data_IF_245087741245
#
_entry.id   IF_245087741245
#
_cell.length_a   1.000
_cell.length_b   1.000
_cell.length_c   1.000
_cell.angle_alpha   90.00
_cell.angle_beta   90.00
_cell.angle_gamma   90.00
#
_symmetry.space_group_name_H-M   'P 1'
#
loop_
_entity.id
_entity.type
_entity.pdbx_description
1 polymer ?
#
# COMPACT_ATOMS: atom_id res chain seq x y z
N UNK A 1 29.02 13.31 1.42
CA UNK A 1 28.28 13.87 2.45
C UNK A 1 27.50 13.55 3.33
N UNK A 2 28.12 13.23 4.34
CA UNK A 2 27.28 12.48 5.60
C UNK A 2 26.03 12.79 5.91
N UNK A 3 24.74 11.53 5.51
CA UNK A 3 23.66 12.10 5.31
C UNK A 3 22.45 12.49 7.01
N UNK A 4 21.81 13.36 7.32
CA UNK A 4 21.48 13.30 8.64
C UNK A 4 21.37 11.79 9.21
N UNK A 5 21.61 11.93 10.62
CA UNK A 5 20.94 10.61 11.63
C UNK A 5 20.10 10.49 11.42
N UNK A 6 19.14 9.32 11.95
CA UNK A 6 18.18 9.11 12.07
C UNK A 6 18.11 7.99 12.77
N UNK A 7 16.59 7.99 13.42
CA UNK A 7 16.58 6.81 14.60
C UNK A 7 15.38 6.10 13.91
N UNK A 8 15.06 4.65 14.57
CA UNK A 8 13.92 3.60 14.34
C UNK A 8 13.61 3.29 15.67
N UNK A 9 12.72 3.76 16.30
CA UNK A 9 12.49 2.96 18.24
C UNK A 9 11.14 2.08 17.69
N UNK A 10 11.19 1.03 18.27
CA UNK A 10 10.58 0.08 18.17
C UNK A 10 9.67 0.00 19.87
N UNK A 11 7.77 0.06 19.73
CA UNK A 11 7.34 -0.45 21.08
C UNK A 11 8.15 -1.20 21.71
N UNK A 12 9.14 -2.08 21.69
CA UNK A 12 9.22 -2.92 22.41
C UNK A 12 10.57 -2.74 23.12
N UNK A 13 11.45 -1.16 22.82
CA UNK A 13 12.78 -0.94 23.46
C UNK A 13 13.95 -0.90 22.52
N UNK A 14 14.09 -1.58 21.74
CA UNK A 14 14.79 -2.06 20.13
C UNK A 14 14.61 -0.45 19.77
N UNK A 15 16.39 -0.11 19.58
CA UNK A 15 16.46 1.59 18.60
C UNK A 15 17.39 0.87 17.57
N UNK A 16 17.11 1.33 16.10
CA UNK A 16 18.02 1.04 15.15
C UNK A 16 18.53 2.75 14.88
N UNK A 17 19.91 2.51 14.63
CA UNK A 17 20.28 3.82 14.30
C UNK A 17 21.02 4.01 12.81
N UNK A 18 20.50 5.09 12.16
CA UNK A 18 20.59 5.20 10.64
C UNK A 18 20.87 6.24 9.84
N UNK A 19 20.89 6.32 8.75
CA UNK A 19 21.36 7.64 8.02
C UNK A 19 19.57 8.23 7.08
N UNK A 20 19.25 9.02 7.37
CA UNK A 20 18.16 9.61 6.61
C UNK A 20 18.03 9.88 5.40
N UNK A 21 16.99 9.42 4.39
CA UNK A 21 16.89 9.61 3.16
C UNK A 21 15.25 10.26 2.54
N UNK A 22 15.16 10.83 1.89
CA UNK A 22 13.67 11.40 1.49
C UNK A 22 13.40 12.29 2.22
N UNK A 23 12.41 12.39 2.69
CA UNK A 23 11.84 13.87 3.65
C UNK A 23 12.96 13.90 5.00
N UNK A 24 12.91 14.92 5.84
CA UNK A 24 12.79 14.92 7.39
C UNK A 24 11.77 15.44 8.51
N UNK A 25 11.54 14.50 9.47
CA UNK A 25 10.35 14.49 9.85
C UNK A 25 10.37 13.62 11.23
N UNK A 26 9.29 13.45 11.61
CA UNK A 26 8.91 12.25 12.36
C UNK A 26 7.54 11.50 11.78
N UNK A 27 7.52 10.06 11.83
CA UNK A 27 7.10 9.14 11.04
C UNK A 27 6.76 8.25 11.78
N UNK A 28 5.21 7.57 11.75
CA UNK A 28 4.89 6.57 13.00
C UNK A 28 4.11 5.40 12.30
N UNK A 29 3.79 4.18 12.34
CA UNK A 29 3.37 3.25 12.12
C UNK A 29 3.88 2.22 12.54
N UNK A 30 3.36 0.70 11.96
CA UNK A 30 3.25 -0.40 12.21
C UNK A 30 4.44 -0.55 11.44
N UNK A 31 5.43 -1.48 11.38
CA UNK A 31 6.90 -1.80 11.18
C UNK A 31 6.36 -3.23 10.97
N UNK A 32 6.31 -3.36 9.31
CA UNK A 32 6.66 -4.55 8.49
C UNK A 32 8.24 -4.85 7.78
N UNK A 33 7.75 -6.20 7.34
CA UNK A 33 9.30 -6.54 6.32
C UNK A 33 7.94 -7.10 5.20
N UNK A 34 9.03 -6.99 4.18
CA UNK A 34 8.43 -7.33 2.60
C UNK A 34 10.24 -8.14 1.91
N UNK A 35 9.99 -9.71 1.67
CA UNK A 35 11.05 -10.08 1.43
C UNK A 35 11.69 -9.74 -0.38
N UNK A 36 10.41 -9.12 -1.33
CA UNK A 36 10.57 -8.66 -2.29
C UNK A 36 11.95 -8.14 -2.81
N UNK A 37 12.82 -9.14 -3.78
CA UNK A 37 14.19 -8.40 -4.35
C UNK A 37 13.84 -7.04 -5.35
N UNK A 38 12.94 -7.21 -5.83
CA UNK A 38 12.30 -5.85 -6.98
C UNK A 38 10.97 -5.68 -6.49
N UNK A 39 10.93 -4.91 -7.14
CA UNK A 39 9.14 -3.92 -7.27
C UNK A 39 8.84 -2.95 -5.96
N UNK A 40 9.97 -2.41 -5.85
CA UNK A 40 10.20 -1.50 -4.45
C UNK A 40 8.86 -0.16 -4.84
N UNK A 41 9.31 0.29 -6.31
CA UNK A 41 8.16 1.13 -6.41
C UNK A 41 6.50 0.91 -6.26
N UNK A 42 6.18 -0.28 -6.78
CA UNK A 42 5.37 -1.00 -6.76
C UNK A 42 4.44 -1.26 -5.51
N UNK A 43 5.33 -1.69 -4.34
CA UNK A 43 5.23 -1.87 -3.15
C UNK A 43 5.11 -0.58 -2.45
N UNK A 44 6.04 0.82 -2.65
CA UNK A 44 5.20 2.19 -2.17
C UNK A 44 4.30 3.04 -1.86
N UNK A 45 3.88 2.27 -3.99
CA UNK A 45 2.58 2.72 -4.09
C UNK A 45 1.19 1.99 -3.79
N UNK A 46 1.54 0.54 -2.92
CA UNK A 46 0.10 -0.27 -2.79
C UNK A 46 -0.49 0.97 -1.56
N UNK A 47 -1.55 0.77 -1.58
CA UNK A 47 -2.88 1.39 -1.01
C UNK A 47 -2.29 0.54 0.34
N UNK A 48 -2.42 -1.14 0.72
CA UNK A 48 -2.03 -2.00 1.56
C UNK A 48 -1.38 -1.34 2.81
N UNK A 49 0.04 -0.78 2.23
CA UNK A 49 1.06 -0.51 3.07
C UNK A 49 0.55 1.14 4.05
N UNK A 50 -0.66 1.55 3.97
CA UNK A 50 -1.50 2.86 4.74
C UNK A 50 -0.93 2.67 6.08
N UNK A 51 -0.52 3.64 6.51
CA UNK A 51 -0.17 3.68 7.86
C UNK A 51 1.31 2.19 8.59
N UNK A 52 2.06 1.73 7.45
CA UNK A 52 3.02 0.85 7.97
C UNK A 52 4.47 1.28 7.47
N UNK A 53 5.32 1.12 8.33
CA UNK A 53 6.98 1.48 7.84
C UNK A 53 7.49 0.36 7.25
N UNK A 54 7.72 0.36 6.18
CA UNK A 54 8.16 -1.13 5.09
C UNK A 54 9.76 -0.90 5.80
N UNK A 55 9.79 -2.03 5.79
CA UNK A 55 11.43 -2.75 6.16
C UNK A 55 11.54 -3.88 4.73
N UNK A 56 12.58 -3.25 3.88
CA UNK A 56 12.87 -4.19 2.79
C UNK A 56 14.13 -5.07 3.04
N UNK A 57 13.48 -6.24 3.14
CA UNK A 57 14.76 -7.01 3.27
C UNK A 57 16.09 -7.20 2.06
N UNK A 58 15.91 -6.87 0.65
CA UNK A 58 17.05 -7.00 -0.54
C UNK A 58 17.46 -5.95 0.23
N UNK A 59 19.40 -5.73 0.12
CA UNK A 59 20.27 -4.87 0.93
C UNK A 59 20.03 -3.94 -0.20
N UNK A 60 20.14 -3.67 -1.40
CA UNK A 60 20.41 -2.73 -2.20
C UNK A 60 18.77 -2.03 -2.69
N UNK A 61 18.36 -1.19 -1.93
CA UNK A 61 17.10 -0.66 -2.23
C UNK A 61 17.34 0.53 -3.22
N UNK A 62 16.41 0.78 -4.86
CA UNK A 62 16.80 2.10 -5.15
C UNK A 62 17.83 1.89 -6.75
N UNK A 63 18.22 0.74 -7.06
CA UNK A 63 19.22 0.71 -8.01
C UNK A 63 18.65 0.84 -9.37
N UNK A 64 17.14 0.80 -9.46
CA UNK A 64 16.69 1.37 -11.17
C UNK A 64 16.02 2.24 -10.85
N UNK A 65 15.69 3.56 -9.59
CA UNK A 65 15.11 4.16 -9.51
C UNK A 65 13.46 4.47 -9.24
N UNK A 66 12.94 5.40 -10.26
CA UNK A 66 11.50 5.46 -10.26
C UNK A 66 11.27 5.67 -11.48
N UNK A 67 9.91 5.14 -12.13
CA UNK A 67 9.08 6.12 -12.92
C UNK A 67 7.84 6.19 -12.85
N UNK A 68 6.84 6.74 -14.22
CA UNK A 68 5.30 6.71 -14.18
C UNK A 68 4.95 5.52 -14.81
N UNK A 69 5.26 3.96 -14.49
CA UNK A 69 4.60 2.95 -15.31
C UNK A 69 4.16 2.10 -14.25
N UNK A 70 5.26 2.50 -13.18
CA UNK A 70 5.84 1.33 -12.28
C UNK A 70 5.13 1.39 -10.74
N UNK A 71 3.35 2.55 -11.25
CA UNK A 71 2.72 3.18 -9.99
C UNK A 71 1.42 1.86 -9.88
N UNK A 72 1.53 1.88 -8.35
CA UNK A 72 0.17 0.77 -7.99
C UNK A 72 -1.06 1.76 -7.94
N UNK A 73 -0.70 3.17 -7.89
CA UNK A 73 -2.34 4.02 -7.22
C UNK A 73 -1.16 5.75 -7.57
N UNK A 74 -2.22 6.24 -7.49
CA UNK A 74 -2.56 7.60 -7.31
C UNK A 74 -1.08 8.34 -6.63
N UNK A 75 -0.68 7.41 -5.12
CA UNK A 75 0.55 8.20 -4.55
C UNK A 75 1.19 7.54 -3.53
N UNK A 76 2.46 7.10 -3.20
CA UNK A 76 2.96 6.35 -2.41
C UNK A 76 2.02 6.59 -0.89
N UNK A 77 1.97 5.04 0.01
CA UNK A 77 0.53 5.03 0.92
C UNK A 77 1.73 4.54 2.13
N UNK A 78 2.75 4.20 2.27
CA UNK A 78 3.49 3.99 3.21
C UNK A 78 3.79 5.10 4.27
N UNK A 79 3.65 4.75 5.83
CA UNK A 79 4.48 5.64 6.25
C UNK A 79 5.90 6.49 6.24
N UNK A 80 6.74 5.06 5.82
CA UNK A 80 7.96 5.08 5.94
C UNK A 80 9.40 3.74 5.58
N UNK A 81 9.86 4.24 4.82
CA UNK A 81 10.54 2.94 3.85
C UNK A 81 12.30 2.58 5.41
N UNK A 82 12.44 1.71 5.46
CA UNK A 82 13.62 0.94 5.97
C UNK A 82 14.46 0.33 4.83
N UNK A 83 15.94 0.79 4.82
CA UNK A 83 16.73 -0.01 3.97
C UNK A 83 17.76 -0.37 4.40
N UNK A 84 18.86 -1.30 3.97
CA UNK A 84 19.97 -1.73 4.49
C UNK A 84 21.18 -0.44 3.95
N UNK A 85 20.87 -0.42 2.07
CA UNK A 85 21.74 0.17 1.63
C UNK A 85 20.88 1.27 0.69
N UNK A 86 20.69 2.28 0.14
CA UNK A 86 19.82 2.99 -1.11
C UNK A 86 21.34 3.36 -2.25
N UNK A 87 20.67 2.90 -3.03
CA UNK A 87 21.40 3.02 -4.55
C UNK A 87 21.39 4.57 -4.59
N UNK A 88 22.42 5.39 -4.19
CA UNK A 88 22.20 7.11 -5.13
C UNK A 88 22.37 7.32 -6.48
N UNK A 89 22.84 6.41 -7.14
CA UNK A 89 22.55 6.29 -8.88
C UNK A 89 22.04 5.24 -9.53
N UNK A 90 20.66 5.60 -9.79
CA UNK A 90 20.39 4.29 -10.25
C UNK A 90 20.47 4.13 -11.83
N UNK A 91 20.60 2.68 -12.15
CA UNK A 91 21.16 2.48 -13.43
C UNK A 91 19.73 1.66 -14.01
N UNK A 92 19.10 1.98 -14.68
CA UNK A 92 17.80 1.52 -15.56
C UNK A 92 17.37 2.53 -16.82
N UNK A 93 16.97 2.11 -18.02
CA UNK A 93 16.99 3.23 -19.18
C UNK A 93 15.27 3.70 -18.81
N UNK A 94 14.95 3.13 -17.65
CA UNK A 94 13.53 3.69 -17.72
C UNK A 94 13.09 4.41 -16.53
N UNK A 95 14.58 4.89 -16.32
CA UNK A 95 14.67 5.33 -14.53
C UNK A 95 14.32 7.23 -14.81
N UNK A 96 13.64 7.93 -14.09
CA UNK A 96 13.33 9.23 -14.08
C UNK A 96 13.88 9.80 -13.38
N UNK A 97 13.82 9.57 -11.83
CA UNK A 97 14.51 10.11 -10.94
C UNK A 97 14.69 9.43 -9.38
N UNK A 98 15.56 9.58 -8.85
CA UNK A 98 16.02 8.85 -7.85
C UNK A 98 15.11 8.01 -6.83
N UNK A 99 15.03 7.34 -5.74
CA UNK A 99 14.09 6.90 -5.10
C UNK A 99 14.36 8.27 -3.97
N UNK A 100 15.56 8.40 -3.40
CA UNK A 100 15.41 9.66 -2.62
C UNK A 100 14.84 10.89 -2.95
N UNK A 101 14.74 11.10 -3.91
CA UNK A 101 14.15 12.46 -4.40
C UNK A 101 12.34 11.90 -4.63
N UNK A 102 12.36 10.56 -4.92
CA UNK A 102 10.99 10.68 -5.02
C UNK A 102 10.29 10.84 -3.65
N UNK A 103 11.27 10.14 -2.77
CA UNK A 103 10.36 9.92 -1.33
C UNK A 103 10.26 11.20 -0.70
N UNK A 104 11.22 12.50 -1.15
CA UNK A 104 11.66 13.63 -0.82
C UNK A 104 9.79 14.61 -1.22
N UNK A 105 10.06 14.04 -2.54
CA UNK A 105 8.22 14.84 -3.38
C UNK A 105 7.30 14.36 -2.54
N UNK A 106 7.46 13.17 -2.03
CA UNK A 106 5.82 12.84 -1.09
C UNK A 106 5.87 13.15 0.17
N UNK A 107 6.62 13.63 0.74
CA UNK A 107 6.78 13.87 2.19
C UNK A 107 7.51 12.93 3.02
N UNK A 108 7.84 11.12 2.47
CA UNK A 108 8.22 10.28 2.84
C UNK A 108 9.77 10.27 3.51
N UNK A 109 9.59 9.73 4.82
CA UNK A 109 10.86 9.24 5.55
C UNK A 109 11.29 7.91 4.98
N UNK A 110 12.71 8.12 4.87
CA UNK A 110 13.39 6.90 4.56
C UNK A 110 14.56 6.83 5.74
N UNK A 111 15.35 5.57 5.92
CA UNK A 111 16.11 5.41 6.98
C UNK A 111 16.97 4.13 6.18
N UNK A 112 18.80 3.90 6.06
CA UNK A 112 19.57 3.74 5.30
C UNK A 112 20.51 3.31 6.50
N UNK A 113 21.00 1.97 6.26
CA UNK A 113 22.50 1.79 7.24
C UNK A 113 21.68 0.64 8.76
N UNK A 114 20.54 0.66 8.49
CA UNK A 114 19.77 -0.48 9.28
C UNK A 114 20.25 -1.96 8.98
N UNK A 115 20.54 -2.44 10.06
CA UNK A 115 20.47 -4.09 10.14
C UNK A 115 19.31 -4.65 9.48
N UNK A 116 18.85 -4.71 8.32
CA UNK A 116 16.88 -5.04 7.99
C UNK A 116 17.23 -6.57 8.50
N UNK A 117 18.17 -7.22 8.89
CA UNK A 117 18.13 -8.75 9.06
C UNK A 117 17.23 -9.12 10.38
N UNK A 118 18.56 -8.18 11.39
CA UNK A 118 18.00 -8.01 12.72
C UNK A 118 16.67 -8.03 12.94
N UNK A 119 16.34 -6.37 12.59
CA UNK A 119 15.14 -6.06 12.41
C UNK A 119 13.71 -7.31 11.80
N UNK A 120 14.02 -8.11 10.83
CA UNK A 120 13.47 -8.81 9.92
C UNK A 120 12.81 -9.91 11.03
N UNK A 121 14.19 -10.37 11.58
CA UNK A 121 14.19 -11.40 12.66
C UNK A 121 13.25 -11.17 13.76
N UNK A 122 12.98 -10.20 14.17
CA UNK A 122 12.72 -9.57 15.48
C UNK A 122 11.31 -9.61 15.33
N UNK A 123 10.67 -8.97 14.02
CA UNK A 123 9.40 -8.92 13.48
C UNK A 123 8.95 -10.26 13.46
N UNK A 124 9.92 -11.00 12.78
CA UNK A 124 9.45 -12.62 12.30
C UNK A 124 8.91 -13.39 13.92
N UNK A 125 9.90 -12.96 15.02
CA UNK A 125 9.61 -13.92 16.36
C UNK A 125 8.62 -13.32 17.19
N UNK A 126 8.75 -11.96 17.08
CA UNK A 126 7.65 -10.96 18.49
C UNK A 126 6.12 -10.60 17.27
N UNK A 127 6.23 -10.55 16.22
CA UNK A 127 5.51 -9.85 15.10
C UNK A 127 5.46 -8.46 14.63
N UNK A 128 4.64 -7.92 13.70
CA UNK A 128 4.43 -6.30 13.47
C UNK A 128 4.10 -5.47 14.75
N UNK A 129 5.49 -4.80 14.96
CA UNK A 129 5.41 -3.95 16.13
C UNK A 129 4.95 -1.92 15.90
N UNK A 130 4.77 -1.51 16.66
CA UNK A 130 4.74 0.08 16.33
C UNK A 130 5.91 0.66 16.71
N UNK A 131 6.28 1.40 15.66
CA UNK A 131 8.11 2.10 15.41
C UNK A 131 7.98 3.59 15.15
N UNK A 132 8.49 4.22 15.49
CA UNK A 132 8.61 5.49 14.84
C UNK A 132 10.28 6.07 14.70
N UNK A 133 9.83 6.12 13.33
CA UNK A 133 11.11 7.40 12.66
C UNK A 133 11.22 8.44 12.77
N UNK A 134 12.47 8.93 13.19
CA UNK A 134 12.92 10.47 13.70
C UNK A 134 14.11 10.80 13.23
N UNK A 135 14.10 12.01 12.45
CA UNK A 135 15.55 12.94 12.02
C UNK A 135 15.67 13.85 12.76
N UNK A 136 14.57 14.33 13.91
CA UNK A 136 14.45 15.66 14.54
C UNK A 136 14.98 15.15 16.18
N UNK A 137 14.16 14.27 16.54
CA UNK A 137 14.43 13.79 18.44
C UNK A 137 15.16 12.69 18.06
N UNK A 138 16.04 13.17 18.69
CA UNK A 138 16.99 11.71 18.88
C UNK A 138 17.16 10.99 20.39
N UNK A 139 16.57 11.29 21.14
CA UNK A 139 16.22 11.06 22.35
C UNK A 139 15.53 9.63 22.00
N UNK A 140 16.64 8.43 22.17
CA UNK A 140 15.49 6.86 22.22
C UNK A 140 14.50 6.81 23.30
N UNK A 141 14.76 6.97 24.36
CA UNK A 141 13.95 6.68 25.42
C UNK A 141 12.77 7.57 25.06
N UNK A 142 12.29 8.62 24.98
CA UNK A 142 11.19 9.66 23.99
C UNK A 142 10.73 8.62 23.19
N UNK A 143 10.87 8.41 21.78
CA UNK A 143 10.50 7.44 21.25
C UNK A 143 10.48 6.40 21.30
N UNK A 144 10.82 5.33 21.97
CA UNK A 144 10.25 4.36 22.53
C UNK A 144 8.88 4.88 23.39
N UNK A 145 9.01 5.46 24.22
CA UNK A 145 7.92 5.47 25.10
C UNK A 145 6.93 6.29 23.97
N UNK A 146 7.14 6.93 23.30
CA UNK A 146 5.82 7.62 22.05
C UNK A 146 5.42 6.51 21.49
N UNK A 147 6.65 5.49 20.75
CA UNK A 147 6.00 3.78 20.10
C UNK A 147 4.93 3.18 20.88
N UNK A 148 4.97 3.13 22.48
CA UNK A 148 3.90 2.43 23.15
C UNK A 148 2.53 2.65 23.81
N UNK A 149 2.69 4.69 23.53
CA UNK A 149 1.00 5.02 22.87
C UNK A 149 0.56 5.07 21.91
N UNK A 150 1.14 4.95 20.93
CA UNK A 150 0.42 4.57 19.58
C UNK A 150 -0.54 3.39 19.74
N UNK A 151 -1.73 3.98 19.05
CA UNK A 151 -2.82 2.34 18.88
C UNK A 151 -2.31 1.64 17.91
N UNK A 152 -2.30 0.45 17.70
CA UNK A 152 -2.43 -0.20 16.84
C UNK A 152 -2.95 0.02 15.71
N UNK A 153 -3.06 -0.62 14.36
CA UNK A 153 -3.80 -0.35 13.43
C UNK A 153 -5.47 -1.44 13.19
N UNK A 154 -5.33 -2.51 14.14
CA UNK A 154 -6.29 -3.31 14.58
C UNK A 154 -7.51 -2.96 14.93
N UNK A 155 -8.58 -2.75 13.40
CA UNK A 155 -9.92 -2.15 14.11
C UNK A 155 -10.15 -0.61 13.73
N UNK A 156 -9.20 -0.36 12.95
CA UNK A 156 -9.10 1.21 12.04
C UNK A 156 -9.86 1.02 10.78
N UNK A 157 -10.63 1.77 10.57
CA UNK A 157 -10.99 1.58 8.97
C UNK A 157 -10.08 2.82 8.38
N UNK A 158 -8.74 2.26 7.66
CA UNK A 158 -7.96 2.74 7.30
C UNK A 158 -8.28 3.04 6.01
N UNK A 159 -9.42 2.14 5.06
CA UNK A 159 -9.88 1.81 4.30
C UNK A 159 -10.86 3.53 3.65
N UNK A 160 -11.29 4.07 4.39
CA UNK A 160 -11.70 5.14 4.27
C UNK A 160 -10.93 6.55 3.55
N UNK A 161 -9.62 6.26 3.88
CA UNK A 161 -8.41 7.08 3.89
C UNK A 161 -7.73 7.17 2.10
N UNK A 162 -8.04 5.76 1.48
CA UNK A 162 -7.64 5.50 0.16
C UNK A 162 -8.86 5.26 -0.63
N UNK A 163 -9.76 5.06 -0.22
CA UNK A 163 -10.72 4.82 -1.13
C UNK A 163 -10.93 5.86 -2.47
N UNK A 164 -11.50 5.65 -3.63
CA UNK A 164 -11.59 6.88 -3.96
C UNK A 164 -13.06 7.55 -3.95
N UNK A 165 -13.30 8.78 -4.36
CA UNK A 165 -13.92 9.86 -3.33
C UNK A 165 -15.29 9.45 -4.58
N UNK A 166 -15.53 9.15 -5.91
CA UNK A 166 -16.50 9.25 -6.79
C UNK A 166 -16.34 7.88 -7.71
N UNK A 167 -17.48 7.35 -7.74
CA UNK A 167 -16.89 6.36 -8.76
C UNK A 167 -16.67 6.95 -10.01
N UNK A 168 -15.70 6.09 -11.00
CA UNK A 168 -15.43 6.00 -12.50
C UNK A 168 -14.89 4.86 -12.89
N UNK A 169 -15.11 5.23 -14.62
CA UNK A 169 -14.97 4.05 -15.26
C UNK A 169 -13.60 4.25 -15.45
N UNK A 170 -13.06 3.21 -15.24
CA UNK A 170 -11.39 2.69 -15.49
C UNK A 170 -11.12 2.19 -17.24
N UNK A 171 -10.37 3.09 -17.62
CA UNK A 171 -10.09 2.97 -19.35
C UNK A 171 -8.78 2.58 -19.57
N UNK A 172 -7.93 2.43 -18.62
CA UNK A 172 -6.04 2.10 -18.99
C UNK A 172 -6.38 0.34 -18.57
N UNK A 173 -5.35 -0.16 -19.59
CA UNK A 173 -5.09 -1.52 -19.70
C UNK A 173 -2.90 -1.57 -19.85
N UNK A 174 -2.86 -2.76 -19.46
CA UNK A 174 -1.15 -3.14 -19.76
C UNK A 174 -0.66 -3.37 -21.21
N UNK A 175 -1.72 -3.63 -21.87
CA UNK A 175 -1.53 -3.76 -23.24
C UNK A 175 -2.39 -3.59 -24.17
N UNK A 176 -2.35 -3.20 -25.39
CA UNK A 176 -3.40 -2.77 -26.41
C UNK A 176 -4.17 -4.10 -26.42
N UNK A 177 -5.38 -4.14 -26.11
CA UNK A 177 -6.42 -5.09 -26.34
C UNK A 177 -6.65 -5.47 -27.77
N UNK A 178 -6.43 -6.30 -28.24
CA UNK A 178 -6.75 -7.14 -29.22
C UNK A 178 -8.17 -7.05 -29.76
N UNK A 179 -8.43 -6.17 -29.86
CA UNK A 179 -9.86 -5.82 -29.71
C UNK A 179 -10.82 -6.75 -30.43
N UNK A 180 -10.20 -7.20 -31.68
CA UNK A 180 -11.25 -8.39 -32.76
C UNK A 180 -11.28 -9.48 -31.99
N UNK A 181 -10.92 -9.65 -30.64
CA UNK A 181 -11.20 -11.22 -29.80
C UNK A 181 -12.00 -10.86 -28.96
N UNK A 182 -12.21 -10.36 -28.86
CA UNK A 182 -13.18 -9.81 -27.15
C UNK A 182 -14.65 -10.25 -27.87
N UNK A 183 -15.45 -11.25 -27.80
CA UNK A 183 -16.62 -11.23 -28.37
C UNK A 183 -17.47 -10.69 -27.45
N UNK A 184 -17.16 -10.84 -25.98
CA UNK A 184 -18.70 -9.93 -24.66
C UNK A 184 -17.62 -8.86 -24.17
N UNK A 185 -18.11 -8.24 -23.79
CA UNK A 185 -17.78 -7.93 -22.32
C UNK A 185 -18.61 -7.42 -21.18
N UNK A 186 -17.82 -7.75 -20.50
CA UNK A 186 -18.85 -8.13 -18.89
C UNK A 186 -18.39 -6.90 -18.54
N UNK A 187 -19.74 -6.31 -17.39
CA UNK A 187 -19.52 -5.51 -17.00
C UNK A 187 -19.40 -5.73 -15.23
N UNK A 188 -18.20 -4.95 -14.54
CA UNK A 188 -17.55 -5.54 -13.65
C UNK A 188 -17.70 -4.48 -12.50
N UNK A 189 -18.21 -4.55 -11.18
CA UNK A 189 -17.97 -3.53 -10.62
C UNK A 189 -17.15 -3.61 -9.42
N UNK A 190 -16.30 -3.17 -9.07
CA UNK A 190 -14.87 -3.02 -8.24
C UNK A 190 -15.12 -2.20 -7.14
N UNK A 191 -15.49 -2.87 -6.03
CA UNK A 191 -15.48 -1.77 -4.97
C UNK A 191 -13.63 -1.38 -4.33
N UNK A 192 -13.61 -0.57 -4.05
CA UNK A 192 -12.28 0.47 -4.09
C UNK A 192 -11.99 0.24 -2.10
N UNK A 193 -11.62 -0.71 -2.27
CA UNK A 193 -10.72 -0.64 -0.30
C UNK A 193 -9.45 0.17 -0.54
N UNK A 194 -9.17 0.24 -1.38
CA UNK A 194 -8.05 0.56 -1.66
C UNK A 194 -6.65 -0.15 -3.25
N UNK A 195 -7.84 0.08 -4.06
CA UNK A 195 -7.40 -0.84 -5.26
C UNK A 195 -6.32 -0.67 -6.02
N UNK A 196 -5.38 -1.67 -6.22
CA UNK A 196 -4.06 -1.75 -7.28
C UNK A 196 -4.66 -1.69 -8.44
N UNK A 197 -3.72 -0.42 -9.22
CA UNK A 197 -4.25 -0.37 -10.49
C UNK A 197 -3.64 -1.16 -11.77
N UNK A 198 -2.54 -2.29 -11.17
CA UNK A 198 -2.95 -3.81 -11.93
C UNK A 198 -4.07 -4.17 -12.06
N UNK A 199 -5.15 -4.71 -11.06
CA UNK A 199 -6.13 -5.56 -11.02
C UNK A 199 -6.71 -4.64 -12.09
N UNK A 200 -7.43 -3.20 -12.06
CA UNK A 200 -8.14 -2.52 -13.47
C UNK A 200 -7.20 -3.04 -14.64
N UNK A 201 -6.10 -3.06 -14.59
CA UNK A 201 -5.60 -2.79 -16.03
C UNK A 201 -5.65 -4.53 -16.59
N UNK A 202 -5.67 -5.25 -15.39
CA UNK A 202 -5.79 -6.85 -15.42
C UNK A 202 -7.58 -7.44 -16.10
N UNK A 203 -8.57 -6.75 -15.06
CA UNK A 203 -9.64 -6.82 -15.91
C UNK A 203 -10.53 -6.82 -17.00
N UNK A 204 -9.48 -5.26 -17.63
CA UNK A 204 -9.58 -4.86 -19.15
C UNK A 204 -8.52 -5.79 -19.93
N UNK A 205 -7.83 -6.01 -19.06
CA UNK A 205 -7.18 -7.05 -20.75
C UNK A 205 -7.82 -8.27 -20.39
N UNK A 206 -8.80 -8.88 -19.87
CA UNK A 206 -9.75 -10.33 -20.56
C UNK A 206 -10.87 -9.67 -20.23
N UNK A 207 -11.10 -8.37 -20.71
CA UNK A 207 -12.48 -7.74 -22.06
C UNK A 207 -13.96 -7.56 -21.04
N UNK A 208 -13.20 -7.23 -19.38
CA UNK A 208 -13.99 -6.48 -18.62
C UNK A 208 -14.65 -5.06 -19.24
N UNK A 209 -15.55 -4.35 -18.94
CA UNK A 209 -15.70 -2.89 -18.71
C UNK A 209 -15.76 -2.84 -17.34
N UNK A 210 -15.02 -1.70 -16.78
CA UNK A 210 -14.43 -1.68 -15.14
C UNK A 210 -15.13 -0.37 -14.80
N UNK A 211 -16.12 -0.59 -13.33
CA UNK A 211 -16.43 0.86 -13.15
C UNK A 211 -16.13 0.37 -11.69
N UNK A 212 -15.16 1.27 -11.19
CA UNK A 212 -14.71 1.82 -9.74
C UNK A 212 -15.57 2.31 -9.20
N UNK A 213 -15.62 1.53 -7.61
CA UNK A 213 -17.01 2.56 -6.94
C UNK A 213 -16.42 2.59 -5.64
N UNK A 214 -16.53 4.07 -4.48
CA UNK A 214 -16.47 4.04 -3.63
C UNK A 214 -16.40 2.77 -2.16
N UNK A 215 -15.55 2.45 -1.12
CA UNK A 215 -15.73 1.65 -0.53
C UNK A 215 -16.94 1.56 0.47
N UNK A 216 -17.62 2.58 0.37
CA UNK A 216 -19.17 2.74 1.41
C UNK A 216 -19.99 3.12 0.17
N UNK A 217 -20.23 2.49 -0.81
CA UNK A 217 -21.39 2.45 -2.04
C UNK A 217 -22.05 1.39 -1.34
N UNK A 218 -23.61 2.14 -1.59
CA UNK A 218 -24.32 0.90 -1.09
C UNK A 218 -24.87 -0.10 -1.92
N UNK A 219 -25.53 -1.41 -1.71
CA UNK A 219 -25.37 -2.80 -2.34
C UNK A 219 -26.72 -2.44 -3.19
N UNK A 220 -27.71 -2.00 -2.74
CA UNK A 220 -28.73 -1.34 -4.07
C UNK A 220 -28.04 -0.74 -4.88
N UNK A 221 -27.55 0.21 -4.77
CA UNK A 221 -26.70 0.79 -5.97
C UNK A 221 -26.16 0.40 -6.72
N UNK A 222 -25.38 -0.68 -6.76
CA UNK A 222 -24.53 -1.24 -7.24
C UNK A 222 -25.16 -2.43 -8.24
N UNK A 223 -26.07 -3.14 -7.37
CA UNK A 223 -26.80 -3.87 -8.24
C UNK A 223 -27.90 -3.23 -9.12
N UNK A 224 -28.56 -2.38 -8.82
CA UNK A 224 -28.94 -1.43 -9.85
C UNK A 224 -28.03 -0.88 -11.50
N UNK A 225 -26.78 -1.14 -11.19
CA UNK A 225 -25.80 -1.25 -12.50
C UNK A 225 -25.90 -2.68 -12.77
N UNK A 226 -26.63 -3.72 -12.28
CA UNK A 226 -26.80 -4.91 -13.41
C UNK A 226 -25.18 -5.50 -13.38
N UNK A 227 -24.43 -5.26 -13.06
CA UNK A 227 -23.45 -6.26 -13.11
C UNK A 227 -22.95 -7.46 -13.88
N UNK A 228 -22.20 -7.93 -14.45
CA UNK A 228 -22.14 -9.24 -14.65
C UNK A 228 -21.15 -9.96 -13.71
N UNK A 229 -20.47 -9.50 -12.90
CA UNK A 229 -18.99 -9.57 -11.29
C UNK A 229 -18.94 -8.55 -11.19
N UNK A 230 -18.52 -8.38 -9.42
CA UNK A 230 -18.37 -7.93 -8.70
C UNK A 230 -17.16 -8.34 -8.09
N UNK A 231 -16.10 -7.50 -7.94
CA UNK A 231 -14.50 -7.43 -7.57
C UNK A 231 -14.38 -7.04 -5.97
N UNK A 232 -14.18 -7.49 -5.08
CA UNK A 232 -14.02 -6.56 -3.80
C UNK A 232 -12.27 -6.64 -4.01
N UNK A 233 -11.68 -5.48 -3.95
CA UNK A 233 -10.12 -5.09 -3.69
C UNK A 233 -9.90 -5.51 -2.53
N UNK A 234 -8.17 -5.19 -2.96
CA UNK A 234 -7.14 -5.16 -1.62
C UNK A 234 -7.14 -3.62 -1.12
N UNK A 235 -6.99 -4.02 0.22
CA UNK A 235 -7.23 -2.60 1.12
C UNK A 235 -6.13 -2.92 2.17
N UNK A 236 -5.81 -1.57 2.88
CA UNK A 236 -5.23 -1.54 4.02
C UNK A 236 -5.98 -2.12 5.60
N UNK A 237 -5.80 -2.52 6.53
CA UNK A 237 -5.77 -2.82 7.84
C UNK A 237 -6.42 -4.11 8.10
N UNK A 238 -6.93 -4.18 9.04
CA UNK A 238 -8.22 -5.30 9.27
C UNK A 238 -8.92 -4.95 8.36
N UNK A 239 -9.95 -6.23 8.05
CA UNK A 239 -11.06 -6.14 7.04
C UNK A 239 -12.28 -6.11 8.61
N UNK A 240 -11.96 -6.56 9.50
CA UNK A 240 -12.92 -6.28 10.49
C UNK A 240 -13.11 -5.03 11.07
N UNK A 241 -12.35 -3.79 10.82
CA UNK A 241 -12.65 -2.18 10.99
C UNK A 241 -14.06 -2.27 9.93
N UNK A 242 -14.06 -2.61 8.78
CA UNK A 242 -14.75 -2.46 7.39
C UNK A 242 -16.14 -2.92 7.65
N UNK A 243 -16.79 -2.23 8.97
CA UNK A 243 -18.23 -2.87 9.10
C UNK A 243 -19.56 -2.78 8.25
N UNK A 244 -19.16 -1.84 7.47
CA UNK A 244 -20.05 -1.71 5.94
C UNK A 244 -19.66 -2.63 5.19
N UNK A 245 -18.27 -3.00 4.61
CA UNK A 245 -18.41 -4.02 3.83
C UNK A 245 -18.77 -5.26 4.11
N UNK A 246 -18.53 -5.67 5.37
CA UNK A 246 -18.97 -7.03 6.08
C UNK A 246 -20.67 -6.90 5.65
N UNK A 247 -21.40 -5.79 6.50
CA UNK A 247 -22.80 -5.86 5.76
C UNK A 247 -23.37 -5.91 4.48
N UNK A 248 -22.54 -5.07 3.51
CA UNK A 248 -22.66 -5.33 2.14
C UNK A 248 -22.71 -6.51 1.71
N UNK A 249 -21.70 -7.63 1.97
CA UNK A 249 -21.52 -8.65 1.95
C UNK A 249 -22.02 -10.14 2.39
N UNK A 250 -22.68 -9.59 3.47
CA UNK A 250 -23.77 -10.25 4.10
C UNK A 250 -25.52 -10.14 3.21
N UNK A 251 -25.63 -8.58 2.86
CA UNK A 251 -26.62 -8.35 2.22
C UNK A 251 -26.40 -9.16 0.43
N UNK A 252 -25.42 -9.00 -0.28
CA UNK A 252 -25.63 -9.69 -1.37
C UNK A 252 -25.36 -11.02 -1.72
N UNK A 253 -24.97 -12.16 -0.55
CA UNK A 253 -24.46 -13.61 -0.56
C UNK A 253 -26.21 -13.79 -0.32
N UNK A 254 -27.18 -13.27 0.50
CA UNK A 254 -28.60 -13.01 0.90
C UNK A 254 -28.79 -13.21 -0.64
N UNK A 255 -28.97 -12.06 -1.27
CA UNK A 255 -29.27 -12.22 -2.72
C UNK A 255 -29.46 -12.95 -3.86
N UNK A 256 -28.33 -13.23 -3.51
CA UNK A 256 -27.55 -14.30 -5.06
C UNK A 256 -27.83 -15.78 -4.38
N UNK A 257 -28.29 -15.97 -2.48
CA UNK A 257 -28.80 -17.20 -2.16
C UNK A 257 -30.01 -17.12 -2.98
N UNK A 258 -30.64 -16.31 -2.67
CA UNK A 258 -32.16 -15.91 -2.95
C UNK A 258 -32.77 -16.48 -4.46
N UNK A 259 -31.56 -15.73 -5.23
CA UNK A 259 -31.58 -15.80 -6.92
C UNK A 259 -31.25 -17.03 -7.65
N UNK A 260 -30.58 -18.14 -6.68
CA UNK A 260 -30.71 -19.43 -6.89
C UNK A 260 -31.62 -20.11 -6.82
N UNK A 261 -32.93 -19.56 -5.73
CA UNK A 261 -34.17 -20.76 -5.66
C UNK A 261 -35.19 -20.27 -6.82
N UNK A 262 -35.08 -19.40 -8.16
CA UNK A 262 -35.60 -18.99 -8.09
C UNK A 262 -35.17 -19.15 -10.36
N UNK A 263 -33.97 -20.17 -10.07
CA UNK A 263 -33.99 -21.31 -11.58
C UNK A 263 -34.12 -22.60 -11.55
#
# INVERSE_FOLDING_TARGET
MKGKRALLALADGLIFEGTSFGSEGETAGEVVFNTSMAGYQEILTDPSYKGQIVTMTYPHIGNYGVNEDDVESSRPHLSGLIVKELSRYPSNWRSRKSLGEYLKEHGIIGIEGIDTRALTSRIRDYGSQMGIVSTVDLDPEGLVKKARVLSNLVGLDTVKDVTCPKYHKWTESLYPVNKKEVTKQFNVIVYDFGVKWNILRMLKLYGCEVTVVPASTPAEDVLSMKPDGILLSNGPGDPEGVSYAIAFFSLMALEILKGFHMQ
#
